data_IF_877640260858
#
_entry.id   IF_877640260858
#
_cell.length_a   1.000
_cell.length_b   1.000
_cell.length_c   1.000
_cell.angle_alpha   90.00
_cell.angle_beta   90.00
_cell.angle_gamma   90.00
#
_symmetry.space_group_name_H-M   'P 1'
#
loop_
_entity.id
_entity.type
_entity.pdbx_description
1 polymer ?
#
# COMPACT_ATOMS: atom_id res chain seq x y z
N UNK A 1 -2.84 27.58 21.23
CA UNK A 1 -2.77 25.98 20.60
C UNK A 1 -2.87 26.42 19.10
N UNK A 2 -1.56 26.34 18.29
CA UNK A 2 -1.37 26.57 16.99
C UNK A 2 -2.20 25.99 16.00
N UNK A 3 -3.06 25.93 15.34
CA UNK A 3 -3.85 25.04 14.09
C UNK A 3 -2.80 25.09 13.50
N UNK A 4 -2.24 23.05 13.50
CA UNK A 4 -1.21 22.79 12.42
C UNK A 4 -2.02 22.94 11.62
N UNK A 5 -2.24 23.94 10.17
CA UNK A 5 -2.89 23.49 8.71
C UNK A 5 -2.22 21.88 8.55
N UNK A 6 -3.70 21.41 8.38
CA UNK A 6 -3.69 19.70 8.00
C UNK A 6 -2.74 19.89 6.18
N UNK A 7 -1.70 19.90 6.06
CA UNK A 7 -1.28 19.64 4.76
C UNK A 7 -1.88 18.02 4.39
N UNK A 8 -1.49 17.71 2.61
CA UNK A 8 -1.94 16.60 2.22
C UNK A 8 -0.31 16.27 2.79
N UNK A 9 -0.30 14.75 2.94
CA UNK A 9 1.06 14.20 2.87
C UNK A 9 2.01 14.87 1.60
N UNK A 10 3.26 14.64 2.11
CA UNK A 10 3.49 15.33 1.10
C UNK A 10 3.98 13.89 -0.24
N UNK A 11 4.19 13.12 0.51
CA UNK A 11 4.50 11.64 -0.22
C UNK A 11 3.24 11.03 -1.53
N UNK A 12 2.51 11.46 -1.13
CA UNK A 12 0.59 11.36 -1.61
C UNK A 12 0.56 12.57 -2.41
N UNK A 13 1.36 14.11 -2.88
CA UNK A 13 1.05 15.07 -3.53
C UNK A 13 0.87 14.81 -4.83
N UNK A 14 1.78 14.01 -5.33
CA UNK A 14 1.65 13.42 -6.96
C UNK A 14 1.26 11.89 -7.34
N UNK A 15 0.61 11.77 -6.46
CA UNK A 15 -0.65 10.20 -6.43
C UNK A 15 -1.84 10.91 -7.34
N UNK A 16 -1.96 10.24 -8.37
CA UNK A 16 -3.48 10.49 -9.16
C UNK A 16 -4.69 9.59 -8.62
N UNK A 17 -4.26 8.25 -8.03
CA UNK A 17 -5.47 7.96 -7.64
C UNK A 17 -4.84 6.43 -6.81
N UNK A 18 -5.77 6.76 -5.32
CA UNK A 18 -5.36 5.65 -4.28
C UNK A 18 -6.59 4.36 -3.92
N UNK A 19 -5.56 3.25 -4.52
CA UNK A 19 -6.73 2.38 -3.88
C UNK A 19 -6.69 1.32 -2.87
N UNK A 20 -7.39 1.43 -2.02
CA UNK A 20 -7.10 0.22 -0.83
C UNK A 20 -7.50 -1.00 -1.38
N UNK A 21 -6.76 -1.88 -0.76
CA UNK A 21 -7.24 -3.42 -0.78
C UNK A 21 -7.49 -3.94 0.80
N UNK A 22 -8.61 -4.56 0.55
CA UNK A 22 -9.09 -5.28 1.94
C UNK A 22 -9.55 -6.39 1.60
N UNK A 23 -9.47 -6.98 3.02
CA UNK A 23 -10.08 -8.33 2.93
C UNK A 23 -10.50 -8.77 4.64
N UNK A 24 -12.23 -9.07 5.04
CA UNK A 24 -12.60 -9.48 5.86
C UNK A 24 -11.48 -10.68 6.70
N UNK A 25 -11.05 -11.80 6.27
CA UNK A 25 -9.94 -12.76 6.76
C UNK A 25 -8.88 -13.13 6.35
N UNK A 26 -7.85 -13.07 6.63
CA UNK A 26 -6.79 -14.13 6.20
C UNK A 26 -7.10 -14.86 5.19
N UNK A 27 -6.20 -15.51 4.63
CA UNK A 27 -5.63 -16.49 3.64
C UNK A 27 -6.74 -16.48 2.39
N UNK A 28 -7.24 -14.92 1.96
CA UNK A 28 -8.62 -14.91 0.97
C UNK A 28 -7.72 -14.93 -0.51
N UNK A 29 -6.19 -14.59 -0.59
CA UNK A 29 -5.92 -14.29 -1.34
C UNK A 29 -6.22 -13.00 -2.05
N UNK A 30 -5.89 -12.17 -0.74
CA UNK A 30 -5.50 -10.44 -1.04
C UNK A 30 -4.45 -9.71 -1.42
N UNK A 31 -3.23 -9.90 -1.09
CA UNK A 31 -2.08 -9.86 -1.55
C UNK A 31 -1.96 -10.17 -2.93
N UNK A 32 -2.55 -11.80 -3.57
CA UNK A 32 -1.87 -12.11 -4.97
C UNK A 32 -2.65 -11.34 -5.41
N UNK A 33 -4.34 -10.68 -5.49
CA UNK A 33 -5.05 -9.72 -5.89
C UNK A 33 -4.38 -8.47 -6.16
N UNK A 34 -3.84 -7.85 -5.02
CA UNK A 34 -3.12 -6.76 -5.49
C UNK A 34 -1.57 -6.79 -6.49
N UNK A 35 -1.25 -7.69 -6.09
CA UNK A 35 -0.10 -8.16 -7.03
C UNK A 35 -0.67 -8.04 -8.48
N UNK A 36 -1.49 -9.06 -9.09
CA UNK A 36 -1.87 -9.07 -10.26
C UNK A 36 -3.17 -7.71 -10.72
N UNK A 37 -3.52 -7.31 -10.23
CA UNK A 37 -4.19 -5.54 -10.34
C UNK A 37 -2.63 -4.53 -10.76
N UNK A 38 -1.38 -4.70 -9.83
CA UNK A 38 -0.55 -4.14 -10.62
C UNK A 38 -0.12 -4.20 -11.47
N UNK A 39 0.51 -5.31 -11.87
CA UNK A 39 1.12 -5.89 -12.83
C UNK A 39 -0.18 -5.39 -13.93
N UNK A 40 -1.41 -5.44 -13.76
CA UNK A 40 -2.28 -5.27 -15.70
C UNK A 40 -2.37 -3.83 -15.34
N UNK A 41 -1.97 -3.25 -14.19
CA UNK A 41 -1.81 -1.61 -14.79
C UNK A 41 -0.89 -0.84 -15.13
N UNK A 42 0.47 -1.93 -15.24
CA UNK A 42 1.44 -1.71 -15.74
C UNK A 42 1.53 -2.34 -17.02
N UNK A 43 0.86 -3.51 -17.10
CA UNK A 43 0.71 -3.64 -18.72
C UNK A 43 -0.39 -2.99 -19.66
N UNK A 44 -0.95 -2.31 -18.59
CA UNK A 44 -1.79 -1.14 -19.37
C UNK A 44 -1.12 -0.05 -19.93
N UNK A 45 0.08 0.34 -19.00
CA UNK A 45 1.12 1.51 -19.54
C UNK A 45 1.21 2.65 -18.05
N UNK A 46 0.34 1.92 -17.16
CA UNK A 46 0.07 2.83 -15.72
C UNK A 46 1.74 2.87 -14.73
N UNK A 47 1.67 3.96 -14.45
CA UNK A 47 3.23 3.98 -13.39
C UNK A 47 2.17 3.87 -11.75
N UNK A 48 2.96 2.37 -11.56
CA UNK A 48 2.02 2.11 -10.13
C UNK A 48 2.91 1.71 -8.74
N UNK A 49 2.09 2.29 -8.05
CA UNK A 49 3.19 2.13 -6.56
C UNK A 49 1.92 1.03 -5.92
N UNK A 50 2.92 0.53 -4.93
CA UNK A 50 1.77 -0.76 -4.05
C UNK A 50 2.67 -0.55 -2.91
N UNK A 51 1.98 -0.26 -2.02
CA UNK A 51 2.11 -0.04 -0.09
C UNK A 51 1.63 -1.15 0.10
N UNK A 52 2.88 -2.17 0.93
CA UNK A 52 2.28 -3.45 1.48
C UNK A 52 2.60 -3.03 2.90
N UNK A 53 1.49 -2.85 3.96
CA UNK A 53 1.11 -2.98 5.09
C UNK A 53 0.45 -4.05 6.09
N UNK A 54 0.77 -5.03 5.29
CA UNK A 54 -0.02 -6.59 5.94
C UNK A 54 1.57 -7.55 6.33
N UNK A 55 1.73 -7.00 7.39
CA UNK A 55 2.99 -8.31 8.13
C UNK A 55 2.74 -9.58 8.36
N UNK A 56 1.33 -10.18 7.88
CA UNK A 56 0.69 -11.21 8.37
C UNK A 56 0.66 -12.10 7.71
N UNK A 57 0.77 -11.58 6.06
CA UNK A 57 0.55 -13.21 5.03
C UNK A 57 2.10 -12.60 4.38
N UNK A 58 1.67 -13.94 3.18
CA UNK A 58 3.16 -13.84 2.67
C UNK A 58 3.53 -12.45 1.81
N UNK A 59 4.51 -12.05 2.41
CA UNK A 59 5.20 -10.63 2.17
C UNK A 59 5.39 -10.42 0.63
N UNK A 60 4.46 -9.24 -0.09
CA UNK A 60 4.58 -8.58 -1.54
C UNK A 60 5.90 -8.47 -1.73
N UNK A 61 7.08 -8.29 -1.07
CA UNK A 61 8.39 -8.51 -1.92
C UNK A 61 8.80 -9.52 -2.45
N UNK A 62 8.22 -10.65 -1.67
CA UNK A 62 8.81 -12.01 -2.26
C UNK A 62 7.46 -12.42 -3.53
N UNK A 63 6.33 -11.91 -3.33
CA UNK A 63 5.38 -12.08 -4.52
C UNK A 63 6.21 -11.42 -6.11
N UNK A 64 6.39 -10.12 -5.89
CA UNK A 64 7.01 -9.46 -6.75
C UNK A 64 8.78 -9.55 -6.61
N UNK A 65 9.64 -10.77 -6.26
CA UNK A 65 10.76 -11.18 -6.94
C UNK A 65 11.64 -10.20 -5.99
N UNK A 66 11.62 -9.37 -5.05
CA UNK A 66 11.99 -8.30 -4.71
C UNK A 66 12.77 -8.54 -3.39
N UNK A 67 12.61 -9.79 -2.44
CA UNK A 67 12.45 -9.84 -1.06
C UNK A 67 14.32 -9.69 -0.75
N UNK A 68 15.24 -9.71 -1.73
CA UNK A 68 16.38 -8.97 -0.81
C UNK A 68 17.19 -7.52 -1.56
N UNK A 69 16.05 -7.00 -2.17
CA UNK A 69 15.62 -5.44 -1.97
C UNK A 69 16.53 -4.79 -0.86
N UNK A 70 16.53 -3.75 -0.68
CA UNK A 70 16.65 -2.78 0.81
C UNK A 70 15.91 -1.43 0.17
N UNK A 71 15.30 -0.69 0.77
CA UNK A 71 14.43 0.54 0.67
C UNK A 71 16.19 1.61 1.32
N UNK A 72 16.24 2.16 0.33
CA UNK A 72 17.22 3.33 0.30
C UNK A 72 16.43 4.73 0.58
N UNK A 73 17.39 5.50 1.72
CA UNK A 73 16.95 7.06 1.64
C UNK A 73 17.62 8.10 0.93
N UNK A 74 16.88 9.16 0.43
CA UNK A 74 16.91 9.63 -0.32
C UNK A 74 17.18 11.43 0.29
N UNK A 75 17.43 12.40 -0.06
CA UNK A 75 17.19 13.79 0.32
C UNK A 75 15.62 14.21 0.55
N UNK A 76 14.92 13.56 -0.81
CA UNK A 76 13.51 13.59 0.02
C UNK A 76 12.57 13.02 0.67
N UNK A 77 13.43 11.61 0.74
CA UNK A 77 12.62 11.01 1.97
C UNK A 77 13.08 9.33 1.57
N UNK A 78 11.83 8.27 1.68
CA UNK A 78 12.37 7.12 1.23
C UNK A 78 11.76 6.11 -0.46
N UNK A 79 13.45 6.04 -0.81
CA UNK A 79 12.94 5.62 -1.95
C UNK A 79 12.29 4.21 -1.89
N UNK A 80 11.28 3.80 -2.51
CA UNK A 80 10.56 2.46 -2.82
C UNK A 80 11.37 2.08 -4.26
N UNK A 81 11.33 0.29 -3.48
CA UNK A 81 11.91 -0.52 -4.38
C UNK A 81 11.60 -0.87 -5.75
N UNK A 82 12.21 -0.23 -6.54
CA UNK A 82 11.89 -0.66 -8.15
C UNK A 82 11.78 -2.61 -8.66
N UNK A 83 10.86 -2.47 -8.43
CA UNK A 83 9.77 -3.80 -9.09
C UNK A 83 10.38 -4.42 -10.60
N UNK A 84 9.91 -3.26 -11.38
CA UNK A 84 10.36 -3.25 -12.73
C UNK A 84 10.04 -1.55 -13.16
N UNK A 85 11.08 -1.70 -14.37
CA UNK A 85 11.10 -0.15 -15.16
C UNK A 85 11.02 -0.73 -16.42
N UNK A 86 10.30 0.21 -16.82
CA UNK A 86 10.20 0.14 -18.98
C UNK A 86 11.48 0.39 -19.27
N UNK A 87 12.53 0.11 -19.82
CA UNK A 87 13.61 0.55 -20.19
C UNK A 87 12.99 1.02 -21.62
N UNK A 88 14.09 1.48 -22.72
CA UNK A 88 13.54 2.56 -23.94
C UNK A 88 13.00 1.73 -24.97
N UNK A 89 13.02 0.06 -24.83
CA UNK A 89 12.58 -0.46 -25.59
C UNK A 89 11.25 -1.20 -25.66
N UNK A 90 10.48 -1.24 -24.42
CA UNK A 90 9.55 -1.83 -23.96
C UNK A 90 8.24 0.40 -23.72
N UNK A 91 7.89 0.39 -24.79
CA UNK A 91 7.32 1.51 -24.75
C UNK A 91 5.70 1.57 -24.30
N UNK A 92 5.41 0.28 -24.31
CA UNK A 92 3.48 0.36 -23.60
C UNK A 92 3.89 -0.39 -22.34
N UNK A 93 4.21 -0.66 -21.27
CA UNK A 93 4.96 -1.06 -19.97
C UNK A 93 4.90 0.57 -19.00
N UNK A 94 3.83 0.79 -18.12
CA UNK A 94 4.54 1.33 -16.83
C UNK A 94 5.50 1.00 -15.78
N UNK A 95 5.88 1.86 -14.88
CA UNK A 95 6.77 1.54 -13.77
C UNK A 95 6.39 0.86 -12.76
N UNK A 96 6.67 0.12 -11.82
CA UNK A 96 6.51 -1.29 -10.73
C UNK A 96 7.34 -0.41 -9.68
N UNK A 97 7.07 0.28 -8.63
CA UNK A 97 7.83 0.58 -7.13
C UNK A 97 7.03 -0.09 -6.34
N UNK A 98 7.20 -0.61 -4.88
CA UNK A 98 6.82 -1.41 -3.79
C UNK A 98 7.88 -0.80 -2.48
N UNK A 99 6.80 -0.54 -1.90
CA UNK A 99 7.32 -0.05 -0.17
C UNK A 99 6.71 -1.54 0.54
N UNK A 100 6.92 -1.70 1.52
CA UNK A 100 6.98 -2.40 2.11
C UNK A 100 7.37 -2.74 3.62
N UNK A 101 6.74 -3.13 4.89
CA UNK A 101 7.14 -3.45 6.24
C UNK A 101 8.08 -4.45 5.86
N UNK A 102 8.22 -5.42 5.14
CA UNK A 102 9.12 -6.51 4.55
C UNK A 102 10.12 -6.40 4.75
N UNK A 103 10.52 -4.89 3.96
CA UNK A 103 12.27 -4.70 3.82
C UNK A 103 12.57 -4.18 4.93
N UNK A 104 11.81 -3.95 6.06
CA UNK A 104 12.22 -2.90 7.16
C UNK A 104 12.18 -4.43 8.51
N UNK A 105 11.76 -5.19 7.96
CA UNK A 105 12.25 -6.54 8.74
C UNK A 105 13.30 -6.93 8.22
N UNK A 106 14.48 -7.54 9.35
CA UNK A 106 15.96 -7.92 9.10
C UNK A 106 15.54 -9.53 8.62
N UNK A 107 16.59 -10.48 8.76
CA UNK A 107 16.13 -11.74 8.61
C UNK A 107 14.81 -12.31 9.18
N UNK A 108 14.23 -13.15 8.53
CA UNK A 108 13.05 -13.64 9.01
C UNK A 108 13.08 -14.45 9.80
N UNK A 109 14.04 -15.35 10.52
CA UNK A 109 14.14 -15.80 11.32
C UNK A 109 14.32 -15.46 12.75
N UNK A 110 14.42 -14.13 12.76
CA UNK A 110 13.86 -12.69 14.15
C UNK A 110 12.37 -12.60 14.20
N UNK A 111 11.91 -12.95 14.32
CA UNK A 111 10.37 -12.36 14.41
C UNK A 111 10.44 -11.17 15.51
N UNK A 112 10.52 -9.98 14.88
CA UNK A 112 10.23 -8.82 15.90
C UNK A 112 8.50 -8.78 15.82
N UNK A 113 8.29 -8.35 16.64
CA UNK A 113 6.75 -7.92 17.10
C UNK A 113 6.54 -6.84 17.45
N UNK A 114 6.06 -6.19 16.10
CA UNK A 114 5.87 -4.80 16.46
C UNK A 114 4.48 -5.00 16.80
N UNK A 115 4.08 -3.80 18.19
CA UNK A 115 3.09 -3.84 18.68
C UNK A 115 2.40 -2.56 17.83
N UNK A 116 1.26 -2.30 18.03
CA UNK A 116 0.28 -1.53 17.60
C UNK A 116 0.83 0.20 16.90
N UNK A 117 0.96 0.48 18.30
CA UNK A 117 1.73 1.99 18.27
C UNK A 117 2.87 1.72 16.69
N UNK A 118 3.76 0.93 17.37
CA UNK A 118 4.71 1.19 16.23
C UNK A 118 4.70 0.68 14.76
N UNK A 119 3.37 0.10 14.75
CA UNK A 119 2.52 -0.13 13.71
C UNK A 119 2.04 0.87 12.54
N UNK A 120 1.10 1.82 13.39
CA UNK A 120 0.49 2.73 13.07
C UNK A 120 1.60 3.79 12.85
N UNK A 121 2.54 4.54 14.09
CA UNK A 121 3.74 5.43 13.33
C UNK A 121 4.58 4.82 11.87
N UNK A 122 4.34 3.18 11.32
CA UNK A 122 5.09 3.18 10.25
C UNK A 122 4.14 3.74 9.05
N UNK A 123 3.09 3.62 9.35
CA UNK A 123 2.14 3.73 7.90
C UNK A 123 2.04 4.89 8.09
N UNK A 124 2.12 5.65 9.12
CA UNK A 124 1.99 7.58 9.16
C UNK A 124 3.01 8.16 8.34
N UNK A 125 4.33 7.11 8.72
CA UNK A 125 5.74 7.43 7.91
C UNK A 125 5.64 7.11 6.69
N UNK A 126 5.03 5.91 6.28
CA UNK A 126 5.01 5.72 4.61
C UNK A 126 4.39 6.65 4.02
N UNK A 127 3.36 6.82 4.34
CA UNK A 127 2.57 7.82 3.98
C UNK A 127 2.77 9.25 4.16
N UNK A 128 3.64 9.95 4.99
CA UNK A 128 4.62 10.97 4.94
C UNK A 128 5.97 11.62 4.18
N UNK A 129 6.57 9.87 3.81
CA UNK A 129 7.94 9.92 3.12
C UNK A 129 8.43 9.65 2.65
N UNK A 130 7.48 8.43 1.90
CA UNK A 130 8.21 7.91 0.80
C UNK A 130 7.99 8.45 -0.76
N UNK A 131 8.66 8.19 -1.68
CA UNK A 131 8.89 9.41 -2.43
C UNK A 131 8.48 8.44 -3.90
N UNK A 132 6.78 8.41 -3.95
CA UNK A 132 6.22 7.91 -5.00
C UNK A 132 6.38 8.40 -6.71
N UNK A 133 6.40 9.61 -6.43
CA UNK A 133 6.81 10.50 -8.00
C UNK A 133 6.27 11.63 -7.44
N UNK A 134 6.81 12.41 -8.66
CA UNK A 134 7.24 14.03 -8.56
C UNK A 134 6.49 14.54 -9.98
N UNK A 135 6.21 15.75 -9.69
CA UNK A 135 5.29 16.80 -10.93
C UNK A 135 6.31 16.14 -12.30
N UNK A 136 7.27 15.85 -12.35
CA UNK A 136 7.90 15.55 -13.80
C UNK A 136 6.98 14.15 -14.54
N UNK A 137 6.71 13.44 -13.33
CA UNK A 137 6.48 11.89 -13.68
C UNK A 137 5.70 11.65 -12.40
N UNK A 138 4.22 11.80 -12.52
CA UNK A 138 3.45 11.37 -10.89
C UNK A 138 3.23 9.94 -11.21
N UNK A 139 2.57 9.60 -10.03
CA UNK A 139 2.62 7.96 -9.78
C UNK A 139 0.91 7.57 -10.42
N UNK A 140 0.79 7.29 -11.16
CA UNK A 140 -1.05 7.12 -11.89
C UNK A 140 -1.77 6.33 -10.74
N UNK A 141 -1.48 5.26 -10.11
CA UNK A 141 -2.31 4.37 -9.47
C UNK A 141 -1.12 3.75 -7.97
N UNK A 142 -1.75 4.24 -6.59
CA UNK A 142 -1.31 3.63 -5.38
C UNK A 142 -1.88 2.65 -4.76
N UNK A 143 -1.63 1.47 -4.77
CA UNK A 143 -2.11 0.06 -4.19
C UNK A 143 -2.02 0.14 -3.28
N UNK A 144 -2.64 0.25 -2.20
CA UNK A 144 -2.90 0.12 -0.75
C UNK A 144 -3.08 -1.51 0.06
N UNK A 145 -2.30 -2.32 0.00
CA UNK A 145 -2.42 -3.76 0.73
C UNK A 145 -2.84 -3.71 2.21
N UNK A 146 -3.72 -3.62 2.72
CA UNK A 146 -4.21 -3.42 4.12
C UNK A 146 -3.88 -4.58 5.20
N UNK A 147 -3.46 -5.27 5.78
CA UNK A 147 -3.72 -6.19 7.38
C UNK A 147 -5.71 -6.45 7.07
N UNK A 148 -5.88 -8.21 7.03
CA UNK A 148 -6.74 -8.24 7.05
C UNK A 148 -8.37 -7.86 8.13
N UNK A 149 -9.00 -7.89 8.51
CA UNK A 149 -10.26 -7.88 8.81
C UNK A 149 -10.10 -6.02 9.98
N UNK A 150 -11.02 -5.77 10.62
CA UNK A 150 -10.95 -4.32 10.49
C UNK A 150 -10.16 -3.87 12.07
N UNK A 151 -8.71 -3.39 11.69
CA UNK A 151 -8.53 -3.34 13.35
C UNK A 151 -7.75 -1.98 13.49
N UNK A 152 -6.70 -1.88 14.33
CA UNK A 152 -6.60 -0.40 14.21
C UNK A 152 -5.88 0.02 13.49
N UNK A 153 -4.94 -0.92 12.27
CA UNK A 153 -4.34 -0.22 11.04
C UNK A 153 -5.26 0.40 10.37
N UNK A 154 -6.32 -0.03 9.76
CA UNK A 154 -7.49 0.51 8.94
C UNK A 154 -8.25 1.84 9.60
N UNK A 155 -8.15 1.99 10.79
CA UNK A 155 -8.72 3.22 11.12
C UNK A 155 -7.25 4.39 11.07
N UNK A 156 -6.16 3.91 11.09
CA UNK A 156 -4.53 4.82 11.00
C UNK A 156 -4.60 5.37 9.66
N UNK A 157 -4.78 4.31 8.90
CA UNK A 157 -5.25 4.43 6.81
C UNK A 157 -5.92 5.74 7.06
N UNK A 158 -7.03 5.36 7.47
CA UNK A 158 -8.38 6.32 7.17
C UNK A 158 -8.01 7.75 7.65
N UNK A 159 -7.33 7.80 8.91
CA UNK A 159 -6.84 9.02 9.55
C UNK A 159 -6.35 9.75 8.52
N UNK A 160 -4.86 9.29 8.14
CA UNK A 160 -3.72 9.55 7.94
C UNK A 160 -4.26 10.19 6.51
N UNK A 161 -5.23 8.78 5.13
CA UNK A 161 -5.78 9.55 4.01
C UNK A 161 -7.09 10.38 4.19
N UNK A 162 -7.35 10.61 5.43
CA UNK A 162 -9.14 11.37 5.75
C UNK A 162 -9.10 12.84 4.63
N UNK A 163 -8.06 13.35 4.65
CA UNK A 163 -6.90 14.32 4.39
C UNK A 163 -6.58 14.28 2.69
N UNK A 164 -5.94 13.08 2.24
CA UNK A 164 -5.96 13.07 1.32
C UNK A 164 -7.15 13.09 0.03
N UNK A 165 -6.72 13.63 -0.82
CA UNK A 165 -7.75 13.88 -2.18
C UNK A 165 -6.80 13.72 -3.14
N UNK A 166 -7.25 12.61 -4.22
CA UNK A 166 -8.75 11.71 -3.80
C UNK A 166 -7.88 10.54 -3.62
N UNK A 167 -9.21 9.82 -2.64
CA UNK A 167 -9.12 8.13 -2.80
C UNK A 167 -10.48 7.86 -3.50
N UNK A 168 -9.68 6.79 -4.47
CA UNK A 168 -10.80 7.01 -5.87
C UNK A 168 -11.74 5.41 -5.48
N UNK A 169 -11.50 4.83 -4.31
CA UNK A 169 -11.91 3.84 -4.16
C UNK A 169 -11.21 2.60 -3.08
N UNK A 170 -12.10 1.26 -3.24
CA UNK A 170 -11.64 0.01 -2.11
C UNK A 170 -12.00 -1.03 -3.07
N UNK A 171 -11.03 -2.39 -3.03
CA UNK A 171 -11.61 -3.57 -3.59
C UNK A 171 -11.49 -3.97 -2.15
N UNK A 172 -12.73 -4.81 -2.16
CA UNK A 172 -12.64 -5.99 -1.15
C UNK A 172 -12.61 -7.52 -2.02
N UNK A 173 -11.19 -7.96 -1.38
CA UNK A 173 -10.82 -9.35 -1.93
C UNK A 173 -12.06 -10.51 -0.46
N UNK A 174 -12.51 -11.21 -1.08
CA UNK A 174 -12.96 -12.79 -0.27
C UNK A 174 -13.03 -14.49 -1.33
N UNK A 175 -13.77 -14.97 -0.43
CA UNK A 175 -13.90 -16.25 -1.04
C UNK A 175 -15.37 -16.70 -0.69
N UNK A 176 -16.08 -17.56 -0.92
CA UNK A 176 -17.26 -18.12 -1.67
C UNK A 176 -17.60 -18.41 -0.03
N UNK A 177 -16.58 -19.27 0.80
CA UNK A 177 -16.94 -19.72 2.57
C UNK A 177 -17.61 -18.82 3.07
N UNK A 178 -18.71 -19.08 3.66
CA UNK A 178 -19.60 -18.24 4.39
C UNK A 178 -18.85 -17.48 5.81
N UNK A 179 -17.93 -17.86 6.29
CA UNK A 179 -16.93 -17.09 7.34
C UNK A 179 -16.68 -15.69 7.01
N UNK A 180 -15.89 -16.07 5.59
CA UNK A 180 -15.26 -14.95 4.44
C UNK A 180 -16.55 -13.73 4.01
N UNK A 181 -17.65 -14.20 4.17
CA UNK A 181 -18.51 -13.37 3.50
C UNK A 181 -19.41 -12.33 4.51
N UNK A 182 -18.88 -13.36 6.31
CA UNK A 182 -19.78 -12.47 7.31
C UNK A 182 -18.80 -11.27 7.41
N UNK A 183 -17.35 -11.51 7.41
CA UNK A 183 -16.56 -10.86 7.75
C UNK A 183 -16.45 -9.53 6.82
N UNK A 184 -16.84 -9.71 5.15
CA UNK A 184 -16.55 -8.87 4.41
C UNK A 184 -17.76 -7.62 4.41
N UNK A 185 -19.21 -7.69 4.78
CA UNK A 185 -19.94 -6.85 5.52
C UNK A 185 -19.46 -5.80 6.60
N UNK A 186 -18.55 -6.17 6.87
CA UNK A 186 -17.76 -5.12 8.26
C UNK A 186 -17.00 -4.78 7.19
N UNK A 187 -16.12 -5.18 6.64
CA UNK A 187 -15.20 -4.12 5.71
C UNK A 187 -16.20 -3.56 4.99
N UNK A 188 -17.10 -3.46 4.09
CA UNK A 188 -18.05 -2.78 3.92
C UNK A 188 -18.33 -1.47 4.41
N UNK A 189 -19.00 -2.00 5.41
CA UNK A 189 -19.08 -0.53 6.29
C UNK A 189 -18.36 0.16 7.27
N UNK A 190 -16.81 -0.47 6.88
CA UNK A 190 -15.57 0.12 7.22
C UNK A 190 -15.68 1.60 6.21
N UNK A 191 -15.31 1.12 5.36
CA UNK A 191 -15.23 1.59 3.90
C UNK A 191 -16.32 2.96 3.86
N UNK A 192 -17.27 2.55 3.63
CA UNK A 192 -18.68 3.51 3.64
C UNK A 192 -18.24 4.76 4.89
N UNK A 193 -17.82 4.02 5.96
CA UNK A 193 -18.24 5.08 7.21
C UNK A 193 -16.82 5.91 7.22
N UNK A 194 -15.91 5.58 7.06
CA UNK A 194 -14.26 6.38 6.95
C UNK A 194 -14.14 7.02 5.71
N UNK A 195 -14.69 6.65 4.35
CA UNK A 195 -14.08 7.49 3.48
C UNK A 195 -15.18 7.82 2.74
#
# INVERSE_FOLDING_TARGET
>A
MTSESQEIPKSIEHVKHIILILSGKGGVGKSSVTTQVALTLVNKGFNVGVLDIDLTGPSLPRMFGVEKKQVHQSTQGWVPVSVYNHNQLETNKGDLSLMSLGFLLGDRGNSVVWRGPKKTAMIKQFLKDVVWGNSNKPLDYLLIDTPPGTSDEHIAIAEELRYATPIDGAIIVTTPQQVATADVRKEINFVVVSF
#
